data_IF_648976737243
#
_entry.id   IF_648976737243
#
_cell.length_a   1.000
_cell.length_b   1.000
_cell.length_c   1.000
_cell.angle_alpha   90.00
_cell.angle_beta   90.00
_cell.angle_gamma   90.00
#
_symmetry.space_group_name_H-M   'P 1'
#
loop_
_entity.id
_entity.type
_entity.pdbx_description
1 polymer ?
#
# COMPACT_ATOMS: atom_id res chain seq x y z
N UNK A 1 -0.57 -1.49 28.36
CA UNK A 1 1.22 -2.06 28.33
C UNK A 1 1.36 -0.39 27.34
N UNK A 2 2.06 0.19 27.50
CA UNK A 2 2.88 1.11 26.00
C UNK A 2 3.19 1.10 25.33
N UNK A 3 2.87 1.04 23.92
CA UNK A 3 3.41 1.20 22.83
C UNK A 3 5.13 1.39 22.73
N UNK A 4 5.67 0.13 22.09
CA UNK A 4 7.45 -0.22 22.39
C UNK A 4 7.57 1.13 21.33
N UNK A 5 8.73 1.82 21.72
CA UNK A 5 9.16 2.96 20.48
C UNK A 5 9.95 1.66 19.05
N UNK A 6 9.70 2.50 18.14
CA UNK A 6 9.76 2.19 17.04
C UNK A 6 11.73 1.52 16.71
N UNK A 7 12.14 0.51 16.36
CA UNK A 7 13.36 0.14 16.19
C UNK A 7 14.07 1.29 15.65
N UNK A 8 15.18 1.69 15.87
CA UNK A 8 16.19 2.42 15.21
C UNK A 8 15.93 2.65 13.43
N UNK A 9 16.32 1.08 12.77
CA UNK A 9 16.33 0.27 11.67
C UNK A 9 15.06 0.67 10.93
N UNK A 10 14.37 0.58 11.69
CA UNK A 10 12.71 0.80 11.13
C UNK A 10 12.13 2.01 10.68
N UNK A 11 12.80 3.12 11.82
CA UNK A 11 12.57 4.40 11.60
C UNK A 11 13.32 5.41 10.85
N UNK A 12 14.92 4.71 10.57
CA UNK A 12 15.44 5.39 9.48
C UNK A 12 14.83 4.79 7.95
N UNK A 13 14.08 3.35 7.71
CA UNK A 13 13.27 3.22 6.44
C UNK A 13 11.59 4.27 6.57
N UNK A 14 11.76 4.22 7.42
CA UNK A 14 10.25 5.25 7.31
C UNK A 14 10.74 6.46 7.26
N UNK A 15 11.41 7.34 7.55
CA UNK A 15 11.92 8.30 7.04
C UNK A 15 12.75 8.58 5.58
N UNK A 16 12.79 7.87 5.27
CA UNK A 16 13.22 7.82 3.98
C UNK A 16 12.15 7.81 2.99
N UNK A 17 11.34 6.67 3.51
CA UNK A 17 9.39 6.84 2.76
C UNK A 17 9.41 8.01 2.88
N UNK A 18 8.53 8.28 3.96
CA UNK A 18 8.38 10.05 4.12
C UNK A 18 8.71 10.67 2.92
N UNK A 19 10.34 11.08 3.30
CA UNK A 19 10.82 11.71 2.24
C UNK A 19 10.56 11.38 0.39
N UNK A 20 10.86 10.02 0.32
CA UNK A 20 10.45 9.45 -1.22
C UNK A 20 9.00 10.36 -1.30
N UNK A 21 8.16 10.19 -0.56
CA UNK A 21 6.70 10.67 -0.84
C UNK A 21 6.13 11.88 -0.89
N UNK A 22 7.46 12.86 -0.33
CA UNK A 22 7.04 14.44 -0.14
C UNK A 22 7.72 15.13 -1.33
N UNK A 23 9.14 14.01 -2.04
CA UNK A 23 9.36 14.19 -3.16
C UNK A 23 8.70 13.80 -4.43
N UNK A 24 7.67 12.94 -4.12
CA UNK A 24 6.78 12.59 -5.23
C UNK A 24 5.79 13.07 -5.00
N UNK A 25 5.36 13.26 -3.96
CA UNK A 25 3.93 14.40 -4.00
C UNK A 25 3.85 16.13 -4.49
N UNK A 26 5.44 16.26 -4.59
CA UNK A 26 5.78 17.45 -5.39
C UNK A 26 5.84 17.16 -6.93
N UNK A 27 5.99 15.76 -7.43
CA UNK A 27 6.31 15.71 -9.02
C UNK A 27 4.36 15.35 -9.36
N UNK A 28 3.84 14.51 -8.77
CA UNK A 28 2.44 14.17 -9.27
C UNK A 28 1.22 15.80 -8.85
N UNK A 29 0.83 16.06 -10.07
CA UNK A 29 -0.26 17.25 -9.58
C UNK A 29 -1.09 16.81 -8.86
N UNK A 30 -1.60 17.44 -8.32
CA UNK A 30 -3.24 17.21 -7.26
C UNK A 30 -4.50 16.86 -8.36
N UNK A 31 -4.53 15.51 -8.96
CA UNK A 31 -5.53 14.99 -9.44
C UNK A 31 -6.07 14.08 -8.12
N UNK A 32 -7.05 14.98 -8.21
CA UNK A 32 -8.38 14.26 -7.11
C UNK A 32 -8.10 13.47 -5.88
N UNK A 33 -7.55 14.13 -5.14
CA UNK A 33 -7.12 13.89 -3.78
C UNK A 33 -8.06 14.88 -2.49
N UNK A 34 -8.72 15.98 -2.97
CA UNK A 34 -10.07 16.58 -2.74
C UNK A 34 -11.22 15.91 -2.22
N UNK A 35 -11.51 15.25 -1.33
CA UNK A 35 -12.61 15.35 -0.79
C UNK A 35 -12.67 16.80 0.48
N UNK A 36 -12.70 18.17 0.12
CA UNK A 36 -13.73 19.03 0.84
C UNK A 36 -13.03 19.52 2.19
N UNK A 37 -12.06 20.62 1.95
CA UNK A 37 -11.80 21.87 3.16
C UNK A 37 -10.58 21.38 3.69
N UNK A 38 -9.66 22.66 3.48
CA UNK A 38 -8.48 22.73 3.95
C UNK A 38 -6.97 22.24 3.43
N UNK A 39 -6.40 22.94 3.22
CA UNK A 39 -5.16 22.56 1.86
C UNK A 39 -4.19 22.75 2.81
N UNK A 40 -4.34 21.42 3.63
CA UNK A 40 -2.56 21.07 4.00
C UNK A 40 -2.03 20.00 3.27
N UNK A 41 -0.90 20.02 3.19
CA UNK A 41 -0.34 18.69 2.49
C UNK A 41 0.30 18.08 3.38
N UNK A 42 -0.58 17.09 4.53
CA UNK A 42 -0.41 16.36 5.28
C UNK A 42 -0.14 14.98 4.96
N UNK A 43 1.49 15.67 5.25
CA UNK A 43 2.73 14.38 4.61
C UNK A 43 2.73 13.65 5.63
N UNK A 44 2.41 11.99 5.10
CA UNK A 44 2.46 11.15 6.09
C UNK A 44 3.51 10.71 7.54
N UNK A 45 2.93 10.40 7.98
CA UNK A 45 4.22 10.18 9.52
C UNK A 45 3.83 8.53 9.74
N UNK A 46 4.81 7.76 9.49
CA UNK A 46 4.56 6.22 10.14
C UNK A 46 5.35 6.16 11.30
N UNK A 47 4.81 5.68 12.55
CA UNK A 47 4.44 5.65 13.88
C UNK A 47 4.59 3.79 13.97
N UNK A 48 3.86 3.14 13.34
CA UNK A 48 3.95 1.71 13.47
C UNK A 48 4.43 0.70 12.21
N UNK A 49 5.38 -0.52 11.81
CA UNK A 49 5.75 -1.27 11.18
C UNK A 49 5.55 -2.80 11.54
N UNK A 50 4.54 -3.32 10.24
CA UNK A 50 4.71 -4.90 10.41
C UNK A 50 5.56 -5.57 9.58
N UNK A 51 6.56 -6.26 10.08
CA UNK A 51 7.80 -6.87 9.32
C UNK A 51 7.29 -8.32 9.09
N UNK A 52 6.89 -8.52 7.76
CA UNK A 52 7.08 -9.79 7.09
C UNK A 52 8.25 -10.89 6.83
N UNK A 53 9.10 -11.76 7.39
CA UNK A 53 9.77 -12.58 6.72
C UNK A 53 9.45 -14.17 6.48
N UNK A 54 9.57 -14.05 4.96
CA UNK A 54 9.41 -14.80 3.99
C UNK A 54 10.88 -15.50 3.66
N UNK A 55 11.42 -16.75 4.64
CA UNK A 55 12.28 -17.37 4.57
C UNK A 55 13.15 -18.22 3.14
N UNK A 56 11.83 -18.50 2.34
CA UNK A 56 12.10 -19.10 1.44
C UNK A 56 10.85 -19.17 0.44
N UNK A 57 10.97 -19.25 -0.62
CA UNK A 57 10.14 -19.16 -2.13
C UNK A 57 8.38 -19.91 -2.06
N UNK A 58 8.32 -20.79 -0.41
CA UNK A 58 7.23 -21.29 0.07
C UNK A 58 6.40 -20.78 0.74
N UNK A 59 6.94 -19.53 1.04
CA UNK A 59 6.51 -18.74 2.01
C UNK A 59 5.79 -17.62 1.55
N UNK A 60 4.07 -17.80 1.58
CA UNK A 60 3.39 -16.13 1.26
C UNK A 60 2.22 -16.18 2.53
N UNK A 61 1.91 -15.25 2.02
CA UNK A 61 0.59 -14.21 2.37
C UNK A 61 -0.15 -15.03 2.20
N UNK A 62 -1.71 -14.86 2.49
CA UNK A 62 -2.54 -15.33 1.79
C UNK A 62 -3.54 -13.89 1.48
N UNK A 63 -4.52 -13.92 0.63
CA UNK A 63 -5.18 -12.78 0.09
C UNK A 63 -5.66 -12.06 1.26
N UNK A 64 -5.63 -10.99 1.63
CA UNK A 64 -6.24 -10.16 2.50
C UNK A 64 -6.34 -8.77 2.62
N UNK A 65 -7.16 -8.08 3.86
CA UNK A 65 -6.63 -6.41 3.69
C UNK A 65 -6.45 -6.74 4.72
N UNK A 66 -5.68 -5.37 5.27
CA UNK A 66 -5.20 -4.80 6.30
C UNK A 66 -6.73 -3.74 6.99
N UNK A 67 -6.50 -4.82 8.39
CA UNK A 67 -7.59 -4.34 9.41
C UNK A 67 -8.12 -2.96 9.56
N UNK A 68 -9.17 -2.33 9.82
CA UNK A 68 -9.26 -1.09 10.52
C UNK A 68 -8.54 0.13 9.81
N UNK A 69 -8.77 0.08 8.51
CA UNK A 69 -7.88 0.94 8.00
C UNK A 69 -9.15 1.99 7.81
N UNK A 70 -9.47 3.34 7.80
CA UNK A 70 -9.65 4.31 8.02
C UNK A 70 -11.11 4.05 9.00
N UNK A 71 -10.58 3.51 10.38
CA UNK A 71 -11.14 3.71 11.39
C UNK A 71 -10.86 3.35 12.50
N UNK A 72 -9.62 2.81 12.85
CA UNK A 72 -8.61 3.08 13.44
C UNK A 72 -6.82 3.51 12.80
N UNK A 73 -6.74 2.92 12.00
CA UNK A 73 -5.65 3.18 11.01
C UNK A 73 -5.64 4.22 9.93
N UNK A 74 -4.89 5.44 9.81
CA UNK A 74 -4.53 5.74 8.57
C UNK A 74 -5.09 5.42 7.28
N UNK A 75 -5.70 5.56 6.00
CA UNK A 75 -5.58 5.15 4.97
C UNK A 75 -4.40 4.75 3.93
N UNK A 76 -3.34 5.17 4.40
CA UNK A 76 -2.11 4.82 3.87
C UNK A 76 -1.09 4.08 4.56
N UNK A 77 -1.02 2.53 3.95
CA UNK A 77 0.33 1.69 3.52
C UNK A 77 1.48 1.80 2.89
N UNK A 78 1.97 2.19 3.31
CA UNK A 78 3.87 1.25 2.60
C UNK A 78 4.30 0.55 2.72
N UNK A 79 3.99 -0.64 1.59
CA UNK A 79 4.72 -1.86 1.75
C UNK A 79 6.42 -1.40 0.99
N UNK A 80 7.14 -2.13 1.65
CA UNK A 80 9.04 -1.70 1.54
C UNK A 80 9.34 -3.38 1.28
N UNK A 81 9.61 -3.67 -0.24
CA UNK A 81 10.47 -4.95 -0.24
C UNK A 81 12.09 -4.99 0.24
N UNK A 82 12.27 -5.84 0.41
CA UNK A 82 14.13 -6.23 1.23
C UNK A 82 14.10 -8.22 1.02
N UNK A 83 15.41 -8.17 0.39
CA UNK A 83 15.85 -9.17 0.38
C UNK A 83 15.95 -10.31 -1.03
N UNK A 84 15.06 -11.29 -1.03
CA UNK A 84 15.04 -11.74 -2.75
C UNK A 84 13.55 -11.00 -3.67
N UNK A 85 13.74 -11.31 -4.20
CA UNK A 85 12.56 -10.98 -5.27
C UNK A 85 11.63 -11.65 -5.05
N UNK A 86 9.72 -10.96 -4.75
CA UNK A 86 8.74 -11.57 -4.63
C UNK A 86 8.04 -11.09 -5.52
N UNK A 87 6.53 -11.80 -5.67
CA UNK A 87 5.64 -11.71 -6.59
C UNK A 87 4.27 -10.91 -5.46
N UNK A 88 3.77 -9.53 -5.64
CA UNK A 88 2.67 -8.95 -4.68
C UNK A 88 1.57 -8.92 -5.38
N UNK A 89 0.54 -9.09 -5.40
CA UNK A 89 -0.65 -9.27 -6.36
C UNK A 89 -2.24 -8.57 -5.27
N UNK A 90 -2.62 -8.00 -6.14
CA UNK A 90 -4.10 -7.47 -6.07
C UNK A 90 -4.92 -7.91 -6.44
N UNK A 91 -6.79 -8.35 -5.64
CA UNK A 91 -7.36 -9.01 -6.32
C UNK A 91 -8.66 -7.61 -5.79
N UNK A 92 -9.58 -7.87 -6.98
CA UNK A 92 -10.64 -6.99 -6.09
C UNK A 92 -11.68 -7.92 -5.23
N UNK A 93 -12.11 -7.26 -4.28
CA UNK A 93 -13.23 -7.70 -3.35
C UNK A 93 -14.74 -7.65 -4.39
N UNK A 94 -15.87 -8.43 -3.83
CA UNK A 94 -16.37 -9.02 -4.87
C UNK A 94 -17.77 -7.62 -5.45
N UNK A 95 -17.62 -8.05 -6.57
CA UNK A 95 -18.63 -6.56 -7.26
C UNK A 95 -18.05 -5.45 -7.80
N UNK A 96 -16.66 -5.15 -7.45
CA UNK A 96 -16.02 -4.17 -7.94
C UNK A 96 -15.14 -5.02 -8.88
N UNK A 97 -15.36 -5.00 -10.47
CA UNK A 97 -14.83 -5.11 -11.48
C UNK A 97 -12.91 -4.20 -11.34
N UNK A 98 -12.24 -4.78 -12.29
CA UNK A 98 -11.42 -4.26 -12.77
C UNK A 98 -11.87 -2.56 -13.58
N UNK A 99 -12.92 -3.02 -14.49
CA UNK A 99 -13.83 -1.90 -14.82
C UNK A 99 -14.11 -0.72 -14.47
N UNK A 100 -14.23 -0.88 -13.21
CA UNK A 100 -13.69 0.98 -12.80
C UNK A 100 -12.63 1.46 -12.84
N UNK A 101 -12.03 1.36 -12.81
CA UNK A 101 -10.39 1.47 -12.66
C UNK A 101 -9.97 1.33 -14.40
N UNK A 102 -10.06 0.41 -14.97
CA UNK A 102 -9.82 0.61 -16.73
C UNK A 102 -10.90 1.32 -17.57
N UNK A 103 -10.26 2.59 -17.97
CA UNK A 103 -11.28 3.10 -18.64
C UNK A 103 -11.30 2.66 -20.41
N UNK A 104 -10.24 1.70 -20.13
CA UNK A 104 -10.26 0.59 -21.48
C UNK A 104 -10.85 -0.55 -21.77
N UNK A 105 -11.85 -0.37 -22.65
CA UNK A 105 -13.04 -1.26 -23.11
C UNK A 105 -12.55 -2.45 -23.27
N UNK A 106 -12.87 -3.26 -22.63
CA UNK A 106 -13.28 -4.64 -23.48
C UNK A 106 -12.44 -6.16 -23.11
N UNK A 107 -12.78 -5.76 -21.63
CA UNK A 107 -12.02 -7.83 -21.09
C UNK A 107 -13.07 -7.90 -19.91
N UNK A 108 -13.50 -9.10 -20.14
CA UNK A 108 -14.49 -9.23 -19.25
C UNK A 108 -13.87 -11.07 -18.49
N UNK A 109 -13.16 -11.01 -17.41
CA UNK A 109 -13.59 -11.54 -16.07
C UNK A 109 -13.68 -11.76 -15.00
N UNK A 110 -13.87 -11.98 -14.02
CA UNK A 110 -13.89 -11.91 -12.47
C UNK A 110 -12.94 -12.00 -12.61
N UNK A 111 -12.35 -11.58 -10.85
CA UNK A 111 -11.02 -12.69 -10.00
C UNK A 111 -9.98 -12.18 -10.52
N UNK A 112 -9.28 -12.29 -11.82
CA UNK A 112 -8.17 -12.15 -11.94
C UNK A 112 -7.20 -11.13 -11.29
N UNK A 113 -6.04 -11.45 -10.07
CA UNK A 113 -5.19 -11.03 -9.82
C UNK A 113 -4.36 -10.18 -10.51
N UNK A 114 -4.12 -9.11 -10.47
CA UNK A 114 -2.73 -7.70 -10.92
C UNK A 114 -1.64 -8.31 -10.22
N UNK A 115 -1.05 -8.65 -10.55
CA UNK A 115 0.80 -9.43 -10.29
C UNK A 115 1.92 -8.09 -10.55
N UNK A 116 2.45 -7.76 -9.75
CA UNK A 116 3.44 -7.20 -9.53
C UNK A 116 4.87 -7.55 -9.22
N UNK A 117 5.93 -8.15 -9.52
CA UNK A 117 7.25 -8.54 -9.36
C UNK A 117 7.57 -7.10 -8.06
N UNK A 118 8.38 -7.35 -6.91
CA UNK A 118 8.70 -6.17 -6.09
C UNK A 118 10.31 -7.04 -6.02
N UNK A 119 11.13 -5.87 -6.38
CA UNK A 119 12.57 -6.21 -5.87
C UNK A 119 13.08 -5.50 -4.48
N UNK A 120 14.31 -5.62 -3.94
CA UNK A 120 14.61 -4.97 -2.98
C UNK A 120 15.04 -3.61 -3.10
N UNK A 121 14.18 -3.00 -2.32
CA UNK A 121 13.98 -1.11 -2.40
C UNK A 121 12.67 -0.65 -3.12
N UNK A 122 12.04 -1.31 -3.79
CA UNK A 122 10.55 -0.95 -4.26
C UNK A 122 9.80 -0.82 -3.24
N UNK A 123 8.95 0.01 -3.08
CA UNK A 123 7.95 1.03 -2.42
C UNK A 123 6.69 0.56 -3.12
N UNK A 124 5.01 -0.13 -2.37
CA UNK A 124 4.03 0.29 -2.99
C UNK A 124 3.75 0.80 -1.75
N UNK A 125 2.77 1.82 -2.78
CA UNK A 125 1.87 3.08 -1.90
C UNK A 125 0.29 2.56 -2.05
N UNK A 126 -0.36 1.96 -0.89
CA UNK A 126 -1.67 1.69 -0.91
C UNK A 126 -2.45 2.90 0.11
N UNK A 127 -3.14 3.69 -0.78
CA UNK A 127 -4.10 4.90 -0.33
C UNK A 127 -5.66 4.67 -0.30
N UNK A 128 -6.68 5.67 0.08
CA UNK A 128 -7.46 5.47 -0.06
C UNK A 128 -8.44 4.47 0.24
N UNK A 129 -8.77 4.11 -0.81
CA UNK A 129 -10.25 2.91 -0.33
C UNK A 129 -9.46 1.69 -1.03
N UNK A 130 -7.95 1.68 -1.15
CA UNK A 130 -7.37 0.13 -1.81
C UNK A 130 -7.83 -0.79 -0.99
N UNK A 131 -7.50 -0.78 0.81
CA UNK A 131 -7.90 -1.73 1.20
C UNK A 131 -9.29 -2.19 1.30
N UNK A 132 -10.13 -1.59 0.95
CA UNK A 132 -11.84 -1.64 0.72
C UNK A 132 -12.25 -1.97 -0.35
N UNK A 133 -11.57 -1.92 -1.61
CA UNK A 133 -11.89 -2.26 -2.71
C UNK A 133 -10.77 -2.96 -3.36
N UNK A 134 -9.45 -4.00 -2.24
CA UNK A 134 -9.07 -4.83 -2.61
C UNK A 134 -8.46 -5.39 -1.46
N UNK A 135 -8.24 -6.94 -2.13
CA UNK A 135 -7.46 -8.19 -1.28
C UNK A 135 -6.10 -7.88 -2.26
N UNK A 136 -4.96 -8.22 -1.31
CA UNK A 136 -3.37 -8.32 -1.05
C UNK A 136 -2.91 -9.53 -0.84
N UNK A 137 -2.19 -9.87 -1.46
CA UNK A 137 -1.03 -10.90 -0.74
C UNK A 137 0.05 -10.66 -1.34
#
# INVERSE_FOLDING_TARGET
MPPHPMPPLLQEVANEVEALIRRSTALLQPHDYLHDREREVVVPYFDCALCNHYPNAESACKFHTDPEHGTVWERLTCVVAAGDPRTFAFRPIHGGGWSDWDEVQGVPTESEAAAIPLFPGDVVLMWGSCNDDFYHA
#
